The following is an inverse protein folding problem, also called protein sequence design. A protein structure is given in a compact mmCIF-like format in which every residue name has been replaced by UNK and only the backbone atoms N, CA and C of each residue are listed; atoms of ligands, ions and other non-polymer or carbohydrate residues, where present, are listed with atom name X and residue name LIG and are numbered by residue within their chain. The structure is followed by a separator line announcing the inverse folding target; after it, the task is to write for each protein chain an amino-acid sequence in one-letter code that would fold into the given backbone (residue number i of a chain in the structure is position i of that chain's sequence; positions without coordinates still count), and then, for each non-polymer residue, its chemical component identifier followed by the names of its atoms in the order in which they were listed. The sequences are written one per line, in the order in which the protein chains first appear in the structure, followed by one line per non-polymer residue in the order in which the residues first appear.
data_IF_781669662038
#
_entry.id   IF_781669662038
#
_cell.length_a   1.000
_cell.length_b   1.000
_cell.length_c   1.000
_cell.angle_alpha   90.00
_cell.angle_beta   90.00
_cell.angle_gamma   90.00
#
_symmetry.space_group_name_H-M   'P 1'
#
loop_
_entity.id
_entity.type
_entity.pdbx_description
1 polymer ?
#
# COMPACT_ATOMS: atom_id res chain seq x y z
N UNK A 1 6.28 -11.19 -3.72
CA UNK A 1 5.44 -12.78 -3.70
C UNK A 1 4.22 -12.43 -4.47
N UNK A 2 4.06 -13.42 -5.31
CA UNK A 2 2.70 -13.13 -5.66
C UNK A 2 1.50 -13.43 -4.69
N UNK A 3 0.30 -13.22 -4.39
CA UNK A 3 -0.61 -12.89 -3.44
C UNK A 3 -1.53 -13.76 -4.30
N UNK A 4 -3.06 -14.02 -3.68
CA UNK A 4 -4.20 -14.17 -4.16
C UNK A 4 -4.57 -12.84 -4.79
N UNK A 5 -4.34 -11.75 -4.31
CA UNK A 5 -4.82 -10.61 -5.03
C UNK A 5 -4.90 -10.07 -6.21
N UNK A 6 -5.70 -9.72 -7.13
CA UNK A 6 -5.86 -9.31 -8.93
C UNK A 6 -4.66 -8.18 -8.42
N UNK A 7 -4.23 -8.50 -9.96
CA UNK A 7 -2.70 -7.50 -10.17
C UNK A 7 -3.22 -6.17 -10.42
N UNK A 8 -4.64 -5.50 -10.46
CA UNK A 8 -5.15 -3.96 -10.28
C UNK A 8 -4.71 -4.06 -8.54
N UNK A 9 -4.75 -4.53 -7.75
CA UNK A 9 -4.64 -4.10 -6.53
C UNK A 9 -3.32 -4.17 -6.06
N UNK A 10 -2.51 -5.60 -6.63
CA UNK A 10 -1.01 -4.90 -6.45
C UNK A 10 -0.50 -3.84 -7.21
N UNK A 11 -0.54 -3.64 -8.08
CA UNK A 11 -0.49 -2.62 -8.51
C UNK A 11 -0.70 -0.99 -7.92
N UNK A 12 -2.48 -0.92 -7.29
CA UNK A 12 -2.48 0.22 -6.28
C UNK A 12 -1.36 0.54 -5.00
N UNK A 13 -1.10 -0.97 -4.79
CA UNK A 13 -0.57 -1.18 -3.43
C UNK A 13 1.50 -0.88 -3.85
N UNK A 14 1.72 -0.49 -4.74
CA UNK A 14 2.99 -0.23 -5.63
C UNK A 14 2.98 0.74 -5.34
N UNK A 15 1.57 1.50 -5.89
CA UNK A 15 1.84 3.11 -5.84
C UNK A 15 1.78 3.75 -4.80
N UNK A 16 1.06 2.74 -3.87
CA UNK A 16 1.23 3.52 -2.63
C UNK A 16 2.24 3.60 -1.70
N UNK A 17 3.21 2.54 -2.56
CA UNK A 17 4.84 2.69 -1.71
C UNK A 17 5.55 3.47 -2.06
N UNK A 18 5.29 4.05 -3.49
CA UNK A 18 5.62 4.94 -4.06
C UNK A 18 5.29 6.31 -3.19
N UNK A 19 4.22 6.68 -2.89
CA UNK A 19 3.63 7.58 -2.29
C UNK A 19 4.49 7.58 -0.54
N UNK A 20 4.40 6.73 -0.50
CA UNK A 20 4.83 6.25 1.26
C UNK A 20 6.64 6.32 0.98
N UNK A 21 7.16 6.39 0.36
CA UNK A 21 9.07 6.55 0.23
C UNK A 21 8.73 8.25 -0.70
N UNK A 22 7.59 8.99 -0.70
CA UNK A 22 7.88 10.08 -1.52
C UNK A 22 8.50 10.41 -2.81
N UNK A 23 8.63 8.87 -3.33
CA UNK A 23 9.06 9.12 -4.23
C UNK A 23 7.94 10.04 -5.47
N UNK A 24 6.54 10.09 -5.42
CA UNK A 24 5.89 11.25 -5.56
C UNK A 24 4.91 11.88 -4.43
N UNK A 25 5.09 13.20 -4.92
CA UNK A 25 4.78 14.47 -3.79
C UNK A 25 3.47 14.61 -4.17
N UNK A 26 3.42 15.73 -3.02
CA UNK A 26 2.02 16.06 -3.44
C UNK A 26 1.70 17.34 -4.09
N UNK A 27 0.80 17.27 -5.31
CA UNK A 27 0.30 17.87 -6.28
C UNK A 27 1.51 17.66 -8.05
N UNK A 28 1.79 16.61 -7.80
CA UNK A 28 2.51 15.93 -8.57
C UNK A 28 1.70 14.77 -9.63
N UNK A 29 2.08 15.10 -10.74
CA UNK A 29 1.95 14.44 -11.81
C UNK A 29 1.71 12.81 -11.37
N UNK A 30 1.37 11.74 -11.12
CA UNK A 30 1.21 10.37 -11.21
C UNK A 30 1.48 9.53 -12.43
N UNK A 31 1.31 8.34 -12.92
CA UNK A 31 1.55 7.43 -13.79
C UNK A 31 0.27 7.39 -14.05
N UNK A 32 0.55 7.45 -15.75
CA UNK A 32 -0.90 7.27 -16.71
C UNK A 32 -1.55 6.35 -16.64
N UNK A 33 -2.86 5.61 -16.65
CA UNK A 33 -3.12 3.45 -17.12
C UNK A 33 -2.32 3.44 -17.84
N UNK A 34 -1.72 4.11 -19.14
CA UNK A 34 -0.81 3.29 -20.50
C UNK A 34 0.64 3.36 -20.07
N UNK A 35 0.94 4.37 -19.05
CA UNK A 35 2.61 3.64 -18.49
C UNK A 35 2.46 2.91 -17.78
N UNK A 36 1.50 2.22 -16.63
CA UNK A 36 1.03 1.89 -15.63
C UNK A 36 1.10 0.15 -16.79
N UNK A 37 0.18 0.62 -17.29
CA UNK A 37 0.41 -1.18 -18.45
C UNK A 37 0.92 -1.53 -18.74
N UNK A 38 2.14 -0.42 -19.23
CA UNK A 38 3.52 -0.98 -19.64
C UNK A 38 4.25 -1.84 -18.61
N UNK A 39 4.11 -0.69 -17.37
CA UNK A 39 5.17 -1.25 -16.69
C UNK A 39 5.12 -2.40 -15.86
N UNK A 40 3.72 -3.07 -16.10
CA UNK A 40 3.19 -4.27 -15.35
C UNK A 40 2.82 -4.98 -16.23
N UNK A 41 2.61 -5.12 -17.24
CA UNK A 41 2.76 -5.42 -18.97
C UNK A 41 1.04 -6.13 -18.47
N UNK A 42 0.58 -5.62 -18.67
CA UNK A 42 -1.18 -5.70 -17.99
C UNK A 42 -2.20 -4.74 -19.21
N UNK A 43 -3.45 -5.43 -19.48
CA UNK A 43 -4.29 -4.29 -20.28
C UNK A 43 -4.21 -2.63 -19.38
N UNK A 44 -3.97 -1.80 -20.22
CA UNK A 44 -4.78 -0.40 -19.61
C UNK A 44 -6.01 -0.18 -19.11
N UNK A 45 -7.31 -0.47 -19.25
CA UNK A 45 -7.96 -0.82 -18.43
C UNK A 45 -8.51 -1.50 -17.23
N UNK A 46 -7.40 -1.89 -17.19
CA UNK A 46 -7.01 -2.95 -16.00
C UNK A 46 -5.96 -1.92 -15.03
N UNK A 47 -5.42 -1.52 -15.49
CA UNK A 47 -4.36 -0.17 -14.66
C UNK A 47 -5.56 0.43 -14.08
N UNK A 48 -6.48 1.21 -15.05
CA UNK A 48 -7.51 2.14 -14.70
C UNK A 48 -8.23 1.73 -13.28
N UNK A 49 -8.24 0.83 -13.02
CA UNK A 49 -9.00 -0.03 -12.03
C UNK A 49 -8.15 0.65 -10.69
N UNK A 50 -7.24 0.02 -10.84
CA UNK A 50 -6.08 0.31 -9.77
C UNK A 50 -5.96 1.86 -9.80
N UNK A 51 -5.88 2.81 -10.27
CA UNK A 51 -5.69 3.93 -10.46
C UNK A 51 -7.01 4.31 -9.49
N UNK A 52 -7.98 4.02 -10.21
CA UNK A 52 -9.54 4.14 -9.67
C UNK A 52 -9.75 3.98 -8.39
N UNK A 53 -9.03 2.86 -7.36
CA UNK A 53 -9.41 2.08 -6.02
C UNK A 53 -8.60 3.65 -5.32
N UNK A 54 -7.45 4.22 -5.46
CA UNK A 54 -6.63 5.13 -4.98
C UNK A 54 -7.54 6.37 -5.43
N UNK A 55 -7.81 7.18 -6.20
CA UNK A 55 -8.71 7.96 -6.52
C UNK A 55 -10.26 8.22 -5.90
N UNK A 56 -10.59 7.00 -5.67
CA UNK A 56 -11.95 6.66 -4.76
C UNK A 56 -11.54 6.89 -3.20
N UNK A 57 -10.80 6.78 -2.64
CA UNK A 57 -9.82 6.89 -1.59
C UNK A 57 -9.61 8.26 -1.11
N UNK A 58 -9.48 9.23 -2.37
CA UNK A 58 -9.15 10.64 -2.31
C UNK A 58 -7.85 10.82 -2.20
N UNK A 59 -7.01 9.64 -2.77
CA UNK A 59 -5.67 9.72 -2.52
C UNK A 59 -4.75 10.54 -4.13
N UNK A 60 -5.87 9.98 -5.19
CA UNK A 60 -5.11 10.73 -5.92
C UNK A 60 -6.41 11.67 -7.06
N UNK A 61 -6.11 12.54 -7.63
CA UNK A 61 -7.66 13.34 -8.14
C UNK A 61 -7.30 13.82 -9.12
N UNK A 62 -8.33 13.78 -10.36
CA UNK A 62 -8.34 14.28 -11.37
C UNK A 62 -8.03 15.72 -11.81
N UNK A 63 -7.41 16.19 -13.31
CA UNK A 63 -6.98 17.34 -13.50
C UNK A 63 -7.58 17.00 -15.37
N UNK A 64 -8.66 17.58 -15.49
CA UNK A 64 -8.85 17.27 -16.73
C UNK A 64 -8.23 17.89 -18.00
N UNK A 65 -7.95 16.91 -18.55
CA UNK A 65 -6.77 16.81 -19.56
C UNK A 65 -5.14 16.78 -19.60
N UNK A 66 -5.45 16.95 -18.20
CA UNK A 66 -3.67 16.56 -17.78
C UNK A 66 -3.73 15.08 -17.36
N UNK A 67 -4.11 14.81 -16.74
CA UNK A 67 -4.35 13.44 -15.68
C UNK A 67 -4.22 13.14 -14.49
N UNK A 68 -3.80 12.76 -13.60
CA UNK A 68 -3.78 12.22 -12.52
C UNK A 68 -3.09 12.72 -11.72
N UNK A 69 -3.04 13.73 -10.11
CA UNK A 69 -2.45 14.34 -9.49
C UNK A 69 -2.47 13.65 -8.20
N UNK A 70 -1.40 13.40 -7.35
CA UNK A 70 -1.34 13.07 -5.74
C UNK A 70 -2.09 14.11 -5.05
N UNK A 71 -2.89 13.60 -4.37
CA UNK A 71 -3.44 14.90 -3.49
C UNK A 71 -2.99 14.80 -2.19
N UNK A 72 -3.54 16.51 -1.80
CA UNK A 72 -2.46 17.00 -0.66
C UNK A 72 -2.69 16.12 0.57
N UNK A 73 -1.56 15.76 1.42
CA UNK A 73 -2.04 14.89 2.25
C UNK A 73 -1.93 13.17 2.43
N UNK A 74 -1.85 13.02 0.66
CA UNK A 74 -2.32 11.45 0.37
C UNK A 74 -1.21 10.07 1.67
N UNK A 75 0.24 10.77 1.81
CA UNK A 75 0.70 10.20 2.42
C UNK A 75 0.22 9.63 4.06
N UNK A 76 -0.05 10.62 4.31
CA UNK A 76 -0.89 10.66 5.73
C UNK A 76 -2.50 9.80 5.63
N UNK A 77 -2.94 9.91 4.83
CA UNK A 77 -4.15 9.28 4.56
C UNK A 77 -3.66 7.55 4.09
N UNK A 78 -2.93 7.53 3.28
CA UNK A 78 -2.39 6.09 3.49
C UNK A 78 -2.08 5.31 4.66
N UNK A 79 -0.86 6.21 4.92
CA UNK A 79 -0.61 5.47 6.65
C UNK A 79 -1.63 5.69 7.59
N UNK A 80 -2.72 6.60 7.66
CA UNK A 80 -3.82 6.11 8.89
C UNK A 80 -4.49 5.06 8.36
N UNK A 81 -4.44 4.81 6.86
CA UNK A 81 -5.28 3.64 6.78
C UNK A 81 -4.94 2.30 7.22
N UNK A 82 -3.44 2.16 6.24
CA UNK A 82 -2.81 0.91 7.07
C UNK A 82 -2.52 0.89 8.01
N UNK A 83 -2.14 1.62 8.86
CA UNK A 83 -2.10 1.15 10.17
C UNK A 83 -3.40 1.01 11.02
N UNK A 84 -4.49 1.59 10.60
CA UNK A 84 -6.01 1.23 11.66
C UNK A 84 -6.52 0.07 11.00
N UNK A 85 -6.10 -0.56 9.80
CA UNK A 85 -6.93 -1.69 8.76
C UNK A 85 -5.93 -3.07 9.28
N UNK A 86 -5.11 -2.51 8.03
CA UNK A 86 -3.83 -3.53 7.38
C UNK A 86 -2.69 -4.08 8.55
N UNK A 87 -2.17 -2.92 9.48
CA UNK A 87 -1.34 -3.30 10.45
C UNK A 87 -2.00 -3.93 11.75
N UNK A 88 -2.95 -3.58 11.87
CA UNK A 88 -3.40 -3.46 12.68
C UNK A 88 -4.09 -5.54 12.95
N UNK A 89 -4.75 -5.85 11.38
CA UNK A 89 -5.25 -7.09 11.61
C UNK A 89 -4.41 -8.34 11.37
N UNK A 90 -2.56 -7.57 11.29
CA UNK A 90 -1.31 -8.06 10.84
C UNK A 90 -1.22 -8.58 12.56
N UNK A 91 -1.49 -7.66 13.56
CA UNK A 91 -1.05 -8.00 14.59
C UNK A 91 -1.93 -9.15 15.12
N UNK A 92 -3.15 -8.60 15.23
CA UNK A 92 -4.46 -9.90 15.95
C UNK A 92 -4.03 -11.41 14.93
N UNK A 93 -3.65 -11.05 13.77
CA UNK A 93 -3.12 -12.29 13.08
C UNK A 93 -1.41 -13.74 13.88
N UNK A 94 -0.87 -12.65 14.02
CA UNK A 94 0.11 -12.29 14.89
C UNK A 94 -0.25 -12.97 16.13
N UNK A 95 -0.75 -12.60 17.21
CA UNK A 95 -1.53 -12.94 18.28
C UNK A 95 -1.77 -14.55 18.15
N UNK A 96 -2.93 -14.34 16.94
CA UNK A 96 -3.97 -15.97 16.94
C UNK A 96 -2.95 -16.90 16.77
N UNK A 97 -1.52 -16.80 16.19
CA UNK A 97 -0.76 -18.11 15.81
C UNK A 97 0.06 -18.18 16.82
N UNK A 98 0.60 -17.10 17.57
CA UNK A 98 0.98 -17.11 18.93
C UNK A 98 0.89 -18.12 19.68
N UNK A 99 -0.73 -18.01 19.95
CA UNK A 99 -1.58 -18.92 20.91
C UNK A 99 -1.47 -19.83 20.50
N UNK A 100 -1.69 -20.53 19.29
CA UNK A 100 -1.72 -21.91 18.67
C UNK A 100 -0.36 -22.66 18.94
N UNK A 101 0.78 -21.48 18.64
CA UNK A 101 2.19 -22.41 19.62
C UNK A 101 2.69 -22.20 20.49
N UNK A 102 1.72 -21.62 21.36
CA UNK A 102 1.85 -21.40 23.31
C UNK A 102 3.17 -20.44 23.22
N UNK A 103 3.21 -19.63 22.61
CA UNK A 103 4.30 -18.44 22.63
C UNK A 103 3.18 -17.47 23.37
N UNK A 104 3.45 -17.21 24.71
CA UNK A 104 3.30 -15.94 25.35
C UNK A 104 3.35 -14.46 25.25
N UNK A 105 2.69 -13.89 25.46
CA UNK A 105 3.15 -12.62 25.29
C UNK A 105 4.19 -12.06 25.68
N UNK A 106 5.39 -12.49 26.67
CA UNK A 106 6.38 -12.20 26.62
C UNK A 106 7.69 -12.31 25.66
N UNK A 107 7.32 -13.79 25.21
CA UNK A 107 8.47 -14.06 24.27
C UNK A 107 7.57 -13.24 22.93
N UNK A 108 6.44 -13.26 22.77
CA UNK A 108 6.32 -12.34 21.41
C UNK A 108 6.48 -10.92 21.31
N UNK A 109 6.51 -10.28 22.99
CA UNK A 109 7.31 -8.86 22.43
C UNK A 109 9.02 -9.21 22.28
N UNK A 110 9.57 -10.15 22.49
CA UNK A 110 10.93 -10.42 22.70
C UNK A 110 11.21 -10.62 20.76
N UNK A 111 10.42 -11.44 20.41
CA UNK A 111 10.40 -11.92 19.05
C UNK A 111 9.86 -10.57 18.30
N UNK A 112 9.49 -9.60 18.65
CA UNK A 112 9.14 -8.32 18.05
C UNK A 112 10.35 -7.34 18.38
N UNK A 113 11.08 -7.21 19.63
CA UNK A 113 11.99 -6.79 19.49
C UNK A 113 13.26 -6.89 18.82
N UNK A 114 13.54 -8.22 18.35
CA UNK A 114 14.25 -9.05 17.75
C UNK A 114 14.36 -8.34 16.41
N UNK A 115 12.74 -8.94 15.58
CA UNK A 115 12.85 -8.57 14.61
C UNK A 115 13.07 -6.94 13.87
N UNK A 116 12.80 -5.83 15.00
CA UNK A 116 12.67 -4.43 15.27
C UNK A 116 14.17 -4.02 14.81
N UNK A 117 15.06 -4.48 14.77
CA UNK A 117 16.51 -4.24 15.33
C UNK A 117 16.95 -3.78 13.48
N UNK A 118 17.77 -2.84 13.54
CA UNK A 118 18.47 -2.75 12.55
C UNK A 118 19.61 -3.65 11.81
N UNK A 119 19.66 -4.37 10.45
CA UNK A 119 20.65 -5.25 10.05
C UNK A 119 21.82 -4.21 10.27
N UNK A 120 23.07 -5.52 10.64
CA UNK A 120 24.24 -4.94 10.97
C UNK A 120 24.80 -4.55 9.69
#
# INVERSE_FOLDING_TARGET
MVGDKPIYVQMSEWLENEILCERIRENEKVYSQYQLAEMFNINPATAAKGINILADQGILYKKRGLGMFLSAKAKEKIQYRRKNHTLKKLVEEVVVEARRLGVDEEELIGMMREASRPDP
#
